data_IF_793674716205
#
_entry.id   IF_793674716205
#
_cell.length_a   1.000
_cell.length_b   1.000
_cell.length_c   1.000
_cell.angle_alpha   90.00
_cell.angle_beta   90.00
_cell.angle_gamma   90.00
#
_symmetry.space_group_name_H-M   'P 1'
#
loop_
_entity.id
_entity.type
_entity.pdbx_description
1 polymer ?
#
# COMPACT_ATOMS: atom_id res chain seq x y z
N UNK A 1 13.24 6.58 -4.48
CA UNK A 1 12.80 4.89 -5.04
C UNK A 1 12.01 4.33 -3.61
N UNK A 2 11.41 3.19 -4.11
CA UNK A 2 10.67 2.42 -3.97
C UNK A 2 12.02 1.47 -3.36
N UNK A 3 11.96 1.37 -1.84
CA UNK A 3 12.94 -0.01 -1.39
C UNK A 3 12.68 -0.98 -1.71
N UNK A 4 13.18 -1.46 -2.43
CA UNK A 4 13.39 -2.64 -3.09
C UNK A 4 14.18 -4.10 -2.74
N UNK A 5 15.22 -3.46 -0.94
CA UNK A 5 16.06 -3.92 -0.53
C UNK A 5 15.84 -5.11 0.43
N UNK A 6 14.63 -4.99 1.11
CA UNK A 6 13.58 -5.80 1.74
C UNK A 6 12.65 -5.72 1.39
N UNK A 7 12.84 -7.77 1.52
CA UNK A 7 11.68 -8.00 0.77
C UNK A 7 10.44 -8.44 1.72
N UNK A 8 10.45 -8.42 3.01
CA UNK A 8 9.53 -8.45 3.74
C UNK A 8 9.14 -6.78 3.98
N UNK A 9 9.73 -6.02 3.81
CA UNK A 9 8.75 -4.34 3.70
C UNK A 9 7.96 -4.14 1.99
N UNK A 10 8.77 -4.63 0.98
CA UNK A 10 8.13 -4.68 -0.07
C UNK A 10 6.99 -5.60 -0.29
N UNK A 11 6.95 -6.53 0.34
CA UNK A 11 5.03 -7.77 0.80
C UNK A 11 3.97 -6.88 1.30
N UNK A 12 4.51 -6.26 2.71
CA UNK A 12 4.12 -5.39 3.22
C UNK A 12 3.60 -3.90 2.73
N UNK A 13 4.06 -3.62 1.89
CA UNK A 13 3.14 -2.24 1.33
C UNK A 13 2.83 -2.77 0.28
N UNK A 14 2.76 -4.07 -0.58
CA UNK A 14 1.98 -4.41 -1.59
C UNK A 14 0.62 -5.21 -0.91
N UNK A 15 0.91 -5.65 0.07
CA UNK A 15 -0.42 -6.01 1.16
C UNK A 15 -1.45 -4.86 1.23
N UNK A 16 -0.75 -3.78 2.09
CA UNK A 16 -1.27 -2.77 2.47
C UNK A 16 -1.85 -1.78 1.28
N UNK A 17 -1.00 -1.72 0.09
CA UNK A 17 -1.76 -0.70 -0.67
C UNK A 17 -3.04 -1.57 -1.87
N UNK A 18 -2.84 -2.90 -2.24
CA UNK A 18 -3.67 -4.03 -2.45
C UNK A 18 -5.37 -3.32 -1.96
N UNK A 19 -5.61 -3.18 -0.78
CA UNK A 19 -6.13 -3.34 0.11
C UNK A 19 -7.02 -1.59 -0.71
N UNK A 20 -6.25 -0.69 -0.41
CA UNK A 20 -6.74 1.06 -0.75
C UNK A 20 -7.04 1.09 -2.83
N UNK A 21 -6.41 0.31 -3.28
CA UNK A 21 -6.00 0.78 -4.69
C UNK A 21 -7.65 0.55 -5.04
N UNK A 22 -8.96 -0.34 -4.91
CA UNK A 22 -10.11 -0.60 -5.75
C UNK A 22 -10.61 0.60 -5.13
N UNK A 23 -10.90 0.96 -3.71
CA UNK A 23 -11.72 2.32 -3.07
C UNK A 23 -11.00 3.12 -3.62
N UNK A 24 -9.93 3.52 -4.05
CA UNK A 24 -9.15 5.06 -4.92
C UNK A 24 -9.75 5.28 -6.47
N UNK A 25 -9.96 3.68 -6.98
CA UNK A 25 -10.34 4.02 -8.66
C UNK A 25 -11.91 4.20 -8.88
N UNK A 26 -12.67 3.82 -7.57
CA UNK A 26 -14.06 3.97 -7.37
C UNK A 26 -14.09 5.14 -6.68
N UNK A 27 -13.74 5.59 -6.28
CA UNK A 27 -13.50 7.38 -5.55
C UNK A 27 -13.58 7.83 -6.94
N UNK A 28 -12.45 7.56 -7.71
CA UNK A 28 -11.86 8.56 -8.80
C UNK A 28 -13.25 8.11 -9.84
N UNK A 29 -13.72 7.23 -10.12
CA UNK A 29 -15.23 7.14 -11.01
C UNK A 29 -16.24 8.00 -10.39
N UNK A 30 -16.85 7.99 -9.67
CA UNK A 30 -17.56 8.16 -8.57
C UNK A 30 -17.35 10.35 -9.03
N UNK A 31 -16.30 10.56 -8.38
CA UNK A 31 -15.98 12.28 -8.45
C UNK A 31 -15.80 12.56 -9.91
N UNK A 32 -15.33 11.63 -11.01
CA UNK A 32 -15.54 12.15 -12.48
C UNK A 32 -16.66 12.60 -12.51
N UNK A 33 -17.86 11.59 -12.65
CA UNK A 33 -19.09 11.30 -13.09
C UNK A 33 -20.26 12.46 -12.18
N UNK A 34 -19.66 13.44 -11.05
CA UNK A 34 -19.73 13.82 -10.01
C UNK A 34 -19.45 15.78 -10.94
N UNK A 35 -18.38 15.58 -10.92
CA UNK A 35 -17.96 16.85 -12.12
C UNK A 35 -18.69 17.21 -13.19
N UNK A 36 -19.05 15.73 -14.33
CA UNK A 36 -19.07 15.68 -15.20
C UNK A 36 -20.52 16.21 -15.17
N UNK A 37 -21.53 15.98 -14.53
CA UNK A 37 -22.69 16.21 -14.65
C UNK A 37 -23.63 17.28 -14.11
N UNK A 38 -22.64 18.38 -13.57
CA UNK A 38 -22.57 19.71 -13.15
C UNK A 38 -22.44 20.40 -14.59
N UNK A 39 -21.57 19.92 -15.39
CA UNK A 39 -21.61 20.41 -16.64
C UNK A 39 -22.03 20.13 -17.68
N UNK A 40 -22.96 19.09 -17.57
CA UNK A 40 -23.74 18.20 -19.01
C UNK A 40 -24.44 19.05 -19.86
N UNK A 41 -25.09 20.60 -19.39
CA UNK A 41 -25.62 21.16 -20.15
C UNK A 41 -25.07 22.64 -20.86
N UNK A 42 -23.67 22.72 -20.27
CA UNK A 42 -22.67 23.58 -20.44
C UNK A 42 -21.11 23.20 -21.47
N UNK A 43 -21.01 22.00 -21.29
CA UNK A 43 -20.24 21.72 -22.23
C UNK A 43 -20.39 20.79 -22.95
N UNK A 44 -19.34 20.60 -24.11
CA UNK A 44 -19.55 19.45 -25.05
C UNK A 44 -19.43 17.87 -25.08
N UNK A 45 -20.30 17.07 -25.14
CA UNK A 45 -20.55 15.93 -24.88
C UNK A 45 -19.38 14.97 -24.90
N UNK A 46 -18.26 15.20 -25.59
CA UNK A 46 -17.08 14.64 -25.34
C UNK A 46 -16.20 14.84 -24.06
N UNK A 47 -16.25 15.94 -23.53
CA UNK A 47 -15.96 16.15 -22.31
C UNK A 47 -16.91 15.60 -20.62
N UNK A 48 -18.11 15.68 -20.92
CA UNK A 48 -18.96 15.32 -20.33
C UNK A 48 -19.78 14.01 -20.28
N UNK A 49 -19.47 13.06 -21.44
CA UNK A 49 -19.96 11.63 -21.41
C UNK A 49 -18.66 10.57 -21.69
N UNK A 50 -17.89 10.71 -22.98
CA UNK A 50 -16.79 10.01 -23.43
C UNK A 50 -15.66 10.24 -22.49
N UNK A 51 -14.92 11.38 -22.11
CA UNK A 51 -13.72 11.31 -21.56
C UNK A 51 -14.26 10.79 -20.20
N UNK A 52 -14.98 10.94 -19.18
CA UNK A 52 -15.38 10.02 -17.61
C UNK A 52 -15.79 8.94 -17.99
N UNK A 53 -16.80 8.38 -19.33
CA UNK A 53 -17.01 6.73 -19.25
C UNK A 53 -14.57 6.48 -19.84
N UNK A 54 -14.38 6.77 -20.71
CA UNK A 54 -13.02 6.17 -21.08
C UNK A 54 -12.32 6.21 -20.18
N UNK A 55 -11.94 7.27 -18.97
CA UNK A 55 -11.29 7.92 -17.70
C UNK A 55 -12.02 5.96 -16.56
N UNK A 56 -13.30 6.07 -16.43
CA UNK A 56 -13.95 4.74 -15.92
C UNK A 56 -13.90 3.30 -16.34
N UNK A 57 -13.87 3.50 -17.48
CA UNK A 57 -12.89 2.22 -18.26
C UNK A 57 -11.87 1.58 -17.95
N UNK A 58 -10.49 2.69 -18.15
CA UNK A 58 -9.56 2.19 -17.58
C UNK A 58 -9.59 2.20 -15.79
N UNK A 59 -10.05 3.20 -14.71
CA UNK A 59 -10.12 2.53 -13.74
C UNK A 59 -10.82 1.42 -13.15
N UNK A 60 -11.58 0.85 -14.05
CA UNK A 60 -12.70 -0.39 -13.67
C UNK A 60 -11.71 -1.58 -14.21
N UNK A 61 -10.90 -1.51 -15.32
CA UNK A 61 -9.89 -2.30 -15.92
C UNK A 61 -8.86 -2.56 -14.59
N UNK A 62 -8.52 -1.42 -13.87
CA UNK A 62 -7.55 -1.92 -13.14
C UNK A 62 -7.81 -1.99 -11.79
N UNK A 63 -9.04 -2.09 -11.84
CA UNK A 63 -10.09 -2.10 -10.02
C UNK A 63 -9.74 -3.68 -10.44
N UNK A 64 -10.26 -4.39 -11.47
CA UNK A 64 -10.21 -5.50 -11.80
C UNK A 64 -9.22 -6.32 -11.93
N UNK A 65 -7.89 -5.60 -12.32
CA UNK A 65 -6.78 -6.24 -12.16
C UNK A 65 -6.21 -6.78 -10.84
N UNK A 66 -6.72 -5.69 -9.87
CA UNK A 66 -5.77 -5.64 -8.41
C UNK A 66 -6.88 -6.64 -7.64
N UNK A 67 -8.26 -6.52 -8.28
CA UNK A 67 -9.30 -7.48 -6.99
C UNK A 67 -8.81 -9.31 -7.43
N UNK A 68 -8.30 -9.12 -8.86
CA UNK A 68 -7.63 -10.63 -9.68
C UNK A 68 -6.52 -11.06 -8.55
N UNK A 69 -5.48 -10.30 -8.25
CA UNK A 69 -4.50 -10.55 -7.65
C UNK A 69 -4.51 -10.88 -6.17
N UNK A 70 -3.61 -11.87 -5.49
CA UNK A 70 -4.12 -12.33 -4.32
C UNK A 70 -3.30 -11.96 -3.13
N UNK A 71 -3.79 -11.14 -2.47
CA UNK A 71 -2.79 -10.11 -1.85
C UNK A 71 -2.44 -10.43 -0.31
N UNK A 72 -2.51 -12.46 -0.14
CA UNK A 72 -1.95 -12.88 0.83
C UNK A 72 -0.85 -13.63 0.93
N UNK A 73 -0.09 -13.80 -0.05
CA UNK A 73 0.89 -14.28 -0.13
C UNK A 73 1.60 -13.83 -1.20
N UNK A 74 1.84 -12.89 -1.88
CA UNK A 74 2.69 -11.89 -3.19
C UNK A 74 4.09 -12.65 -3.15
N UNK A 75 4.62 -13.10 -4.53
CA UNK A 75 5.87 -13.29 -4.68
C UNK A 75 6.54 -11.61 -5.04
N UNK A 76 7.70 -11.79 -4.60
CA UNK A 76 8.64 -10.71 -4.13
C UNK A 76 8.87 -9.93 -5.74
N UNK A 77 9.08 -10.57 -7.01
CA UNK A 77 8.87 -10.15 -8.00
C UNK A 77 7.39 -9.85 -8.55
N UNK A 78 6.38 -10.23 -8.39
CA UNK A 78 5.13 -9.85 -8.48
C UNK A 78 5.02 -8.19 -7.86
N UNK A 79 4.81 -8.29 -6.51
CA UNK A 79 5.10 -7.36 -5.17
C UNK A 79 6.06 -6.28 -6.02
N UNK A 80 7.23 -6.18 -6.33
CA UNK A 80 8.28 -4.89 -6.78
C UNK A 80 7.66 -4.70 -8.30
N UNK A 81 7.22 -5.54 -9.12
CA UNK A 81 6.77 -5.53 -10.62
C UNK A 81 5.24 -4.57 -10.22
N UNK A 82 4.04 -5.29 -9.54
CA UNK A 82 2.83 -3.98 -9.70
C UNK A 82 3.17 -2.81 -8.64
N UNK A 83 3.88 -2.49 -8.45
CA UNK A 83 4.50 -1.43 -6.88
C UNK A 83 5.38 -0.28 -8.07
N UNK A 84 6.01 -1.23 -8.97
CA UNK A 84 7.05 -0.15 -9.69
C UNK A 84 6.02 0.26 -11.27
N UNK A 85 4.93 -0.51 -11.84
CA UNK A 85 4.33 -0.03 -12.72
C UNK A 85 2.77 1.07 -12.22
N UNK A 86 3.05 0.99 -11.00
CA UNK A 86 1.74 2.02 -10.09
C UNK A 86 2.48 3.18 -9.86
N UNK A 87 4.08 3.43 -9.66
CA UNK A 87 4.63 4.45 -9.61
C UNK A 87 5.10 5.09 -10.85
N UNK A 88 4.96 4.65 -11.88
CA UNK A 88 4.61 4.94 -13.37
C UNK A 88 3.72 5.36 -13.98
N UNK A 89 2.71 4.56 -13.52
CA UNK A 89 1.09 4.96 -14.15
C UNK A 89 0.79 6.22 -13.29
N UNK A 90 0.66 6.33 -12.51
CA UNK A 90 0.57 7.67 -11.28
C UNK A 90 -0.11 8.89 -11.86
N UNK A 91 1.59 9.24 -12.91
CA UNK A 91 1.38 10.38 -13.64
C UNK A 91 1.02 10.40 -14.51
N UNK A 92 0.46 9.48 -15.46
CA UNK A 92 -0.01 9.75 -16.55
C UNK A 92 -1.67 9.81 -16.27
N UNK A 93 -2.12 8.71 -15.51
CA UNK A 93 -3.11 9.02 -14.64
C UNK A 93 -3.72 10.49 -14.11
N UNK A 94 -2.99 11.11 -13.15
CA UNK A 94 -2.71 11.80 -12.71
C UNK A 94 -2.80 13.77 -13.92
N UNK A 95 -2.38 13.14 -14.78
CA UNK A 95 -2.22 14.34 -16.06
C UNK A 95 -3.88 14.12 -16.68
N UNK A 96 -4.27 13.63 -16.48
CA UNK A 96 -4.82 13.26 -17.56
C UNK A 96 -6.42 13.67 -16.96
N UNK A 97 -6.64 13.07 -15.53
CA UNK A 97 -7.91 14.08 -14.39
C UNK A 97 -7.41 15.30 -14.78
N UNK A 98 -6.33 16.10 -14.49
CA UNK A 98 -5.83 16.87 -14.06
C UNK A 98 -6.57 18.04 -15.40
N UNK A 99 -6.15 17.62 -16.60
CA UNK A 99 -6.37 18.44 -17.74
C UNK A 99 -8.10 17.93 -18.69
N UNK A 100 -8.46 17.20 -17.93
CA UNK A 100 -9.80 16.85 -17.99
C UNK A 100 -10.59 17.72 -16.90
N UNK A 101 -10.44 17.73 -16.12
CA UNK A 101 -11.35 18.98 -14.95
C UNK A 101 -10.98 20.26 -15.40
N UNK A 102 -9.84 20.90 -15.98
CA UNK A 102 -9.49 22.04 -16.24
C UNK A 102 -9.83 22.70 -17.92
N UNK A 103 -10.05 21.46 -18.50
CA UNK A 103 -10.68 21.34 -19.91
C UNK A 103 -12.37 22.00 -19.43
N UNK A 104 -12.99 21.54 -18.12
CA UNK A 104 -14.26 21.79 -17.92
C UNK A 104 -14.08 22.84 -17.40
N UNK A 105 -13.37 23.92 -17.30
CA UNK A 105 -13.43 25.01 -16.27
C UNK A 105 -14.21 25.93 -17.34
N UNK A 106 -13.54 26.41 -18.38
CA UNK A 106 -14.38 27.40 -19.37
C UNK A 106 -15.70 27.15 -19.43
N UNK A 107 -16.07 26.43 -19.71
CA UNK A 107 -17.91 25.86 -19.94
C UNK A 107 -19.01 26.13 -18.93
N UNK A 108 -18.38 27.04 -17.82
CA UNK A 108 -18.84 27.04 -16.48
C UNK A 108 -19.36 28.42 -16.26
N UNK A 109 -20.38 28.58 -15.04
CA UNK A 109 -20.31 29.65 -14.76
C UNK A 109 -19.62 29.61 -12.86
N UNK A 110 -19.87 30.70 -12.41
CA UNK A 110 -18.86 30.76 -11.14
C UNK A 110 -18.83 29.48 -10.07
N UNK A 111 -20.15 28.80 -10.07
CA UNK A 111 -20.67 27.60 -9.50
C UNK A 111 -20.32 26.74 -9.70
N UNK A 112 -20.19 26.45 -10.81
CA UNK A 112 -19.66 25.12 -11.57
C UNK A 112 -18.17 24.73 -11.42
N UNK A 113 -17.16 26.50 -12.03
CA UNK A 113 -15.95 26.41 -11.76
C UNK A 113 -15.80 26.43 -10.68
N UNK A 114 -16.13 26.82 -9.40
CA UNK A 114 -15.82 26.46 -7.80
C UNK A 114 -16.09 24.62 -7.47
N UNK A 115 -17.02 24.56 -8.97
CA UNK A 115 -16.90 22.32 -8.13
C UNK A 115 -15.40 21.96 -8.89
N UNK A 116 -15.17 22.58 -10.18
CA UNK A 116 -13.86 21.81 -10.45
C UNK A 116 -12.61 22.35 -9.55
N UNK A 117 -12.75 23.43 -9.06
CA UNK A 117 -11.67 23.41 -7.68
C UNK A 117 -11.96 22.68 -6.57
N UNK A 118 -13.21 22.27 -6.36
CA UNK A 118 -13.40 21.72 -5.14
C UNK A 118 -13.35 19.96 -5.55
N UNK A 119 -13.58 19.83 -6.43
CA UNK A 119 -13.18 18.14 -7.31
C UNK A 119 -11.85 18.01 -6.86
N UNK A 120 -11.10 19.12 -7.74
CA UNK A 120 -9.60 18.66 -7.52
C UNK A 120 -8.96 18.82 -6.11
N UNK A 121 -9.50 19.28 -5.26
CA UNK A 121 -8.91 19.44 -3.62
C UNK A 121 -9.45 18.13 -3.20
N UNK A 122 -10.44 17.42 -3.09
CA UNK A 122 -11.34 16.67 -2.57
C UNK A 122 -10.25 15.03 -3.08
N UNK A 123 -10.21 15.33 -4.13
CA UNK A 123 -9.58 13.94 -5.37
C UNK A 123 -8.03 13.97 -4.94
N UNK A 124 -7.37 15.04 -4.74
CA UNK A 124 -5.64 14.96 -4.73
C UNK A 124 -5.76 14.27 -2.59
N UNK A 125 -6.59 14.82 -2.33
CA UNK A 125 -6.72 14.50 -0.78
C UNK A 125 -7.02 12.65 -0.61
N UNK A 126 -8.12 11.79 -1.06
CA UNK A 126 -7.75 11.05 -1.62
C UNK A 126 -7.28 9.91 -2.04
N UNK A 127 -6.62 10.39 -3.07
CA UNK A 127 -5.53 9.75 -3.52
C UNK A 127 -4.24 9.70 -3.27
N UNK A 128 -3.43 10.60 -2.74
CA UNK A 128 -2.55 10.94 -1.75
C UNK A 128 -2.53 10.11 0.15
N UNK A 129 -4.30 9.91 -0.10
CA UNK A 129 -4.37 8.39 1.46
C UNK A 129 -3.94 7.54 0.99
N UNK A 130 -4.44 6.95 -0.54
CA UNK A 130 -4.41 5.72 -0.59
C UNK A 130 -3.27 5.40 -1.41
N UNK A 131 -2.09 6.77 -1.98
CA UNK A 131 -0.54 6.35 -2.74
C UNK A 131 0.33 6.37 -1.16
N UNK A 132 -0.09 6.24 0.09
CA UNK A 132 0.92 6.18 1.07
C UNK A 132 1.68 5.34 1.40
N UNK A 133 1.21 4.50 0.77
CA UNK A 133 2.62 3.12 0.55
C UNK A 133 4.02 3.16 -0.27
N UNK A 134 3.58 4.14 -1.38
CA UNK A 134 4.18 3.99 -2.65
C UNK A 134 4.41 5.79 -2.94
N UNK A 135 5.57 6.02 -1.74
CA UNK A 135 6.21 7.54 -1.68
C UNK A 135 6.36 8.01 -3.31
N UNK A 136 7.06 7.48 -4.16
CA UNK A 136 7.32 8.36 -5.19
C UNK A 136 5.97 8.36 -5.88
N UNK A 137 5.15 7.93 -5.99
CA UNK A 137 3.87 8.04 -5.94
C UNK A 137 3.17 9.33 -5.87
N UNK A 138 3.09 8.78 -4.61
CA UNK A 138 2.45 9.71 -3.80
C UNK A 138 3.09 11.59 -3.61
N UNK A 139 4.06 11.51 -3.73
CA UNK A 139 5.09 12.77 -3.90
C UNK A 139 5.16 13.35 -5.54
N UNK A 140 4.67 12.51 -6.17
CA UNK A 140 4.45 13.21 -7.96
C UNK A 140 3.31 13.91 -8.14
N UNK A 141 2.30 13.17 -7.63
CA UNK A 141 1.07 13.48 -7.91
C UNK A 141 0.73 14.31 -6.81
N UNK A 142 1.11 14.90 -5.47
CA UNK A 142 1.14 15.91 -4.87
C UNK A 142 1.36 16.88 -5.25
N UNK A 143 3.12 16.82 -6.13
CA UNK A 143 3.53 18.17 -6.67
C UNK A 143 2.68 18.28 -7.84
N UNK A 144 2.40 17.37 -8.88
CA UNK A 144 1.75 17.76 -10.12
C UNK A 144 0.53 18.26 -9.62
N UNK A 145 -0.02 17.54 -8.61
CA UNK A 145 -1.71 18.57 -8.76
C UNK A 145 -1.33 20.32 -7.88
N UNK A 146 -0.99 19.82 -6.80
CA UNK A 146 -0.76 21.71 -6.06
C UNK A 146 0.01 22.50 -6.87
N UNK A 147 0.76 21.95 -7.83
CA UNK A 147 1.55 22.93 -8.54
C UNK A 147 0.78 23.20 -9.66
N UNK A 148 -0.44 22.75 -10.24
CA UNK A 148 -0.77 22.77 -11.52
C UNK A 148 -2.31 23.84 -11.07
N UNK A 149 -2.54 23.38 -9.89
CA UNK A 149 -3.74 23.75 -9.30
C UNK A 149 -3.38 25.23 -8.69
N UNK A 150 -2.30 25.94 -8.14
CA UNK A 150 -1.97 26.74 -7.48
C UNK A 150 -1.62 28.05 -8.23
N UNK A 151 -0.49 27.29 -9.91
CA UNK A 151 -0.65 28.03 -11.08
C UNK A 151 -1.81 28.47 -11.78
N UNK A 152 -2.51 27.53 -11.94
CA UNK A 152 -3.74 27.80 -12.22
C UNK A 152 -4.96 28.70 -11.88
N UNK A 153 -5.18 28.85 -10.42
CA UNK A 153 -6.23 29.32 -9.50
C UNK A 153 -5.84 30.69 -9.21
N UNK A 154 -4.38 30.87 -8.94
CA UNK A 154 -3.60 32.19 -8.66
C UNK A 154 -3.74 33.42 -10.59
N UNK A 155 -3.07 32.21 -11.45
CA UNK A 155 -3.35 32.92 -12.73
C UNK A 155 -4.71 33.63 -12.97
N UNK A 156 -6.32 32.64 -12.53
CA UNK A 156 -7.21 33.28 -12.72
C UNK A 156 -7.73 34.90 -12.11
N UNK A 157 -7.27 35.49 -11.08
CA UNK A 157 -6.92 36.55 -10.24
C UNK A 157 -8.05 36.90 -9.70
N UNK A 158 -9.26 35.80 -9.30
CA UNK A 158 -10.38 35.90 -8.38
C UNK A 158 -9.73 35.82 -7.43
N UNK A 159 -10.00 36.46 -6.44
CA UNK A 159 -9.70 36.37 -4.57
C UNK A 159 -10.17 34.84 -3.98
N UNK A 160 -11.68 34.44 -4.23
CA UNK A 160 -11.60 33.36 -4.13
C UNK A 160 -11.05 32.37 -4.35
N UNK A 161 -10.86 31.98 -5.46
CA UNK A 161 -9.85 31.28 -6.21
C UNK A 161 -8.48 31.17 -5.58
N UNK A 162 -7.89 32.29 -5.51
CA UNK A 162 -6.22 32.50 -4.68
C UNK A 162 -6.37 31.83 -3.23
N UNK A 163 -7.53 32.56 -2.74
CA UNK A 163 -7.76 31.91 -1.34
C UNK A 163 -8.20 30.02 -1.71
N UNK A 164 -8.79 29.90 -2.08
CA UNK A 164 -8.78 28.37 -2.24
C UNK A 164 -7.50 27.68 -2.59
N UNK A 165 -6.66 28.49 -3.64
CA UNK A 165 -5.45 27.50 -4.36
C UNK A 165 -4.44 27.59 -2.54
N UNK A 166 -4.59 28.46 -2.01
CA UNK A 166 -3.50 28.46 -0.60
C UNK A 166 -3.99 27.47 0.03
N UNK A 167 -5.27 27.32 0.74
CA UNK A 167 -6.06 26.46 1.23
C UNK A 167 -5.57 24.81 0.88
N UNK A 168 -5.98 24.84 -0.36
CA UNK A 168 -5.43 23.29 -0.92
C UNK A 168 -4.11 23.50 -0.59
N UNK A 169 -3.10 23.84 -0.91
CA UNK A 169 -1.55 23.97 -0.78
C UNK A 169 -1.43 23.81 0.69
N UNK A 170 -1.76 24.89 1.54
CA UNK A 170 -1.61 24.45 2.46
C UNK A 170 -1.79 23.13 3.59
N UNK A 171 -2.79 22.45 3.17
CA UNK A 171 -3.59 21.08 3.71
C UNK A 171 -3.01 19.89 2.96
N UNK A 172 -2.95 20.05 1.74
CA UNK A 172 -2.23 18.71 0.57
C UNK A 172 -0.70 18.81 1.39
N UNK A 173 -0.06 20.30 1.44
CA UNK A 173 1.28 20.04 2.33
C UNK A 173 1.61 19.41 3.73
N UNK A 174 0.88 19.89 4.51
CA UNK A 174 0.46 19.19 5.57
C UNK A 174 0.01 17.65 5.91
N UNK A 175 -0.81 17.14 4.54
CA UNK A 175 -1.18 16.02 4.38
C UNK A 175 0.29 15.26 4.00
N UNK A 176 0.57 15.66 3.24
CA UNK A 176 2.01 14.78 2.59
C UNK A 176 3.14 14.81 3.76
N UNK A 177 3.47 15.88 4.67
CA UNK A 177 3.94 15.36 5.90
C UNK A 177 3.56 14.60 6.76
N UNK A 178 2.14 14.61 7.10
CA UNK A 178 1.98 13.38 7.90
C UNK A 178 1.78 12.35 7.26
N UNK A 179 1.78 11.95 5.94
CA UNK A 179 1.86 10.73 5.37
C UNK A 179 3.39 10.26 5.12
N UNK A 180 3.95 11.03 5.17
CA UNK A 180 5.37 10.40 5.18
C UNK A 180 6.12 10.24 6.47
N UNK A 181 5.38 10.70 7.53
CA UNK A 181 5.76 10.33 8.59
C UNK A 181 4.51 8.81 9.23
N UNK A 182 3.82 8.80 8.53
CA UNK A 182 3.08 7.38 8.63
C UNK A 182 3.79 6.23 8.40
N UNK A 183 4.37 6.46 6.86
CA UNK A 183 5.15 5.63 6.12
C UNK A 183 6.63 5.36 7.11
N UNK A 184 7.34 6.55 7.62
CA UNK A 184 8.26 5.51 8.35
C UNK A 184 8.20 5.02 9.55
N UNK A 185 6.89 5.04 10.04
CA UNK A 185 6.64 4.56 11.38
C UNK A 185 5.88 3.12 11.05
N UNK A 186 5.47 3.04 9.82
CA UNK A 186 4.89 1.22 9.18
C UNK A 186 6.33 0.93 8.52
N UNK A 187 7.00 1.48 8.23
CA UNK A 187 8.35 0.96 8.15
C UNK A 187 9.41 0.31 9.49
N UNK A 188 9.61 1.53 10.21
CA UNK A 188 9.36 0.87 11.95
C UNK A 188 8.86 -0.48 12.17
N UNK A 189 7.74 -0.17 11.92
CA UNK A 189 6.84 -1.02 12.68
C UNK A 189 7.13 -2.63 11.77
N UNK A 190 7.52 -2.75 10.77
CA UNK A 190 7.56 -3.58 9.74
C UNK A 190 8.83 -5.04 10.56
N UNK A 191 9.94 -3.66 10.41
CA UNK A 191 11.52 -3.77 10.24
C UNK A 191 11.35 -4.72 12.28
N UNK A 192 10.38 -4.26 13.20
CA UNK A 192 10.56 -4.49 14.05
C UNK A 192 9.58 -5.86 14.47
N UNK A 193 8.68 -6.30 13.63
CA UNK A 193 8.18 -7.29 13.26
C UNK A 193 9.25 -8.28 13.11
N UNK A 194 10.11 -8.02 11.91
CA UNK A 194 11.56 -9.02 11.63
C UNK A 194 12.18 -9.54 12.11
N UNK A 195 12.37 -8.37 13.07
CA UNK A 195 13.56 -8.50 14.36
C UNK A 195 13.06 -9.54 15.22
N UNK A 196 12.00 -9.31 15.47
CA UNK A 196 10.58 -9.97 16.93
C UNK A 196 10.94 -11.37 16.09
N UNK A 197 10.42 -11.54 15.19
CA UNK A 197 10.20 -12.84 14.63
C UNK A 197 11.87 -13.70 14.65
N UNK A 198 12.84 -12.86 14.08
CA UNK A 198 13.93 -13.40 14.26
C UNK A 198 14.51 -13.92 15.21
N UNK A 199 14.22 -13.18 16.96
CA UNK A 199 14.93 -13.14 17.97
C UNK A 199 14.07 -14.58 18.73
N UNK A 200 12.81 -14.28 18.26
CA UNK A 200 11.14 -15.87 18.49
C UNK A 200 12.11 -17.05 18.26
N UNK A 201 12.41 -17.10 16.99
CA UNK A 201 13.06 -18.62 16.72
C UNK A 201 14.27 -18.78 16.97
N UNK A 202 15.36 -17.49 17.40
CA UNK A 202 16.50 -17.85 17.78
C UNK A 202 16.49 -18.52 19.27
N UNK A 203 15.75 -17.89 20.07
CA UNK A 203 14.69 -18.35 21.27
C UNK A 203 14.76 -19.58 21.42
N UNK A 204 13.64 -20.08 20.27
CA UNK A 204 14.02 -21.58 20.63
C UNK A 204 14.56 -22.59 19.77
N UNK A 205 15.13 -21.94 19.11
CA UNK A 205 17.01 -22.83 18.65
C UNK A 205 17.34 -23.11 19.99
N UNK A 206 17.89 -22.28 20.98
CA UNK A 206 18.35 -21.77 22.47
C UNK A 206 17.75 -22.74 22.97
N UNK A 207 16.63 -23.25 23.35
CA UNK A 207 15.64 -23.64 24.10
C UNK A 207 15.80 -24.95 23.94
N UNK A 208 15.67 -25.01 22.60
CA UNK A 208 14.81 -26.40 22.06
C UNK A 208 17.07 -27.45 21.76
N UNK A 209 17.53 -26.97 21.61
CA UNK A 209 19.15 -27.45 21.09
C UNK A 209 20.07 -27.39 22.17
N UNK A 210 20.77 -28.53 22.50
CA UNK A 210 21.98 -28.51 23.05
C UNK A 210 23.40 -27.41 22.86
N UNK A 211 24.14 -26.88 23.69
CA UNK A 211 24.74 -25.65 23.33
C UNK A 211 26.35 -26.19 22.86
N UNK A 212 26.19 -27.57 23.07
CA UNK A 212 28.12 -27.90 23.14
C UNK A 212 27.58 -28.69 21.56
N UNK A 213 26.55 -29.54 21.26
CA UNK A 213 26.53 -30.56 20.32
C UNK A 213 25.50 -30.14 19.42
N UNK A 214 24.61 -29.29 19.39
CA UNK A 214 23.82 -29.02 18.87
C UNK A 214 22.22 -29.92 18.30
N UNK A 215 22.27 -31.12 18.62
CA UNK A 215 21.51 -31.80 18.68
C UNK A 215 20.39 -31.66 19.42
N UNK A 216 19.05 -32.01 19.78
CA UNK A 216 17.77 -32.00 20.56
C UNK A 216 18.03 -32.48 21.62
N UNK A 217 18.17 -30.68 22.71
CA UNK A 217 18.07 -31.41 24.23
C UNK A 217 16.81 -32.28 24.73
N UNK A 218 16.95 -32.29 25.85
CA UNK A 218 16.47 -33.44 27.01
C UNK A 218 14.59 -32.59 26.81
N UNK A 219 14.80 -31.11 26.88
CA UNK A 219 13.43 -31.00 27.79
C UNK A 219 12.82 -31.06 25.71
N UNK A 220 13.48 -30.70 24.52
CA UNK A 220 12.87 -31.04 22.85
C UNK A 220 12.40 -32.53 22.94
N UNK A 221 13.31 -33.18 23.58
CA UNK A 221 13.22 -35.19 23.28
C UNK A 221 11.75 -35.16 23.57
N UNK A 222 11.61 -34.63 25.50
CA UNK A 222 10.25 -35.23 26.06
C UNK A 222 8.62 -34.20 25.32
N UNK A 223 9.23 -32.99 24.91
CA UNK A 223 7.92 -32.76 24.28
C UNK A 223 7.62 -33.24 23.28
N UNK A 224 8.60 -33.86 22.04
CA UNK A 224 8.23 -34.15 20.99
C UNK A 224 7.85 -35.37 21.52
N UNK A 225 8.61 -36.82 22.67
CA UNK A 225 7.91 -38.05 22.53
C UNK A 225 6.25 -37.82 23.15
N UNK A 226 6.03 -36.65 24.60
CA UNK A 226 4.55 -36.52 24.33
C UNK A 226 3.64 -36.47 23.47
N UNK A 227 4.00 -35.60 22.27
CA UNK A 227 3.24 -35.48 20.78
C UNK A 227 2.96 -36.85 20.25
N UNK A 228 4.07 -37.38 20.06
CA UNK A 228 4.25 -38.79 19.51
C UNK A 228 3.41 -39.85 20.19
N UNK A 229 3.52 -39.61 21.35
CA UNK A 229 2.42 -40.55 22.32
C UNK A 229 0.70 -40.08 21.77
N UNK A 230 0.49 -39.09 22.21
CA UNK A 230 -0.70 -38.55 21.50
C UNK A 230 -0.89 -39.04 20.16
N UNK A 231 -0.39 -38.61 18.94
CA UNK A 231 -0.50 -38.71 17.82
C UNK A 231 -0.97 -40.64 17.60
N UNK A 232 0.06 -41.48 18.46
CA UNK A 232 0.16 -42.76 18.09
C UNK A 232 -1.17 -43.37 18.64
N UNK A 233 -1.66 -42.88 19.92
CA UNK A 233 -2.88 -42.93 20.77
C UNK A 233 -4.06 -43.00 19.78
N UNK A 234 -4.41 -41.56 18.85
CA UNK A 234 -5.23 -41.13 18.19
C UNK A 234 -5.41 -42.25 16.86
N UNK A 235 -4.12 -42.52 16.24
CA UNK A 235 -3.80 -43.28 14.95
C UNK A 235 -3.71 -44.98 15.12
N UNK A 236 -3.77 -45.31 16.27
CA UNK A 236 -3.62 -46.89 16.65
C UNK A 236 -1.99 -47.03 16.21
N UNK A 237 -1.35 -46.92 16.03
CA UNK A 237 -0.26 -46.55 15.80
C UNK A 237 0.87 -47.19 16.68
N UNK A 238 2.38 -47.75 16.86
CA UNK A 238 3.35 -48.11 17.78
C UNK A 238 4.58 -47.09 16.82
N UNK A 239 5.15 -47.30 18.19
CA UNK A 239 6.60 -46.85 18.09
C UNK A 239 7.58 -47.31 19.27
N UNK A 240 8.69 -46.89 19.02
CA UNK A 240 9.70 -47.53 20.01
C UNK A 240 10.56 -46.37 20.43
N UNK A 241 10.99 -46.56 21.48
CA UNK A 241 12.31 -45.27 22.20
C UNK A 241 13.29 -46.18 22.37
N UNK A 242 14.41 -45.06 21.78
CA UNK A 242 15.81 -46.27 22.31
C UNK A 242 16.42 -45.49 22.90
N UNK A 243 17.71 -45.67 24.08
CA UNK A 243 18.54 -44.57 25.02
C UNK A 243 19.69 -45.35 24.51
N UNK A 244 20.86 -44.59 24.28
CA UNK A 244 21.94 -44.82 24.13
C UNK A 244 22.96 -44.28 25.06
N UNK A 245 23.35 -44.76 25.57
CA UNK A 245 24.64 -44.30 26.71
C UNK A 245 26.35 -44.49 26.44
N UNK A 246 27.33 -43.99 26.71
CA UNK A 246 28.76 -44.10 26.50
C UNK A 246 29.56 -44.73 27.77
N UNK A 247 29.56 -45.48 27.80
CA UNK A 247 30.39 -45.97 28.83
C UNK A 247 31.72 -45.46 28.58
N UNK A 248 32.02 -45.25 30.14
CA UNK A 248 33.39 -44.76 30.24
C UNK A 248 33.95 -43.36 29.84
N UNK A 249 32.48 -42.13 29.31
CA UNK A 249 32.66 -41.09 28.89
C UNK A 249 33.02 -40.02 29.93
N UNK A 250 32.97 -40.13 31.00
CA UNK A 250 33.29 -39.28 32.61
C UNK A 250 34.41 -39.23 32.60
N UNK A 251 35.60 -39.78 32.38
CA UNK A 251 37.24 -39.66 32.16
C UNK A 251 37.67 -38.44 31.13
N UNK A 252 37.18 -38.44 30.27
CA UNK A 252 37.00 -37.95 28.69
C UNK A 252 36.69 -36.66 29.32
N UNK A 253 35.42 -36.39 29.41
CA UNK A 253 34.68 -34.65 30.16
C UNK A 253 35.33 -34.63 31.25
N UNK A 254 36.11 -34.84 32.16
CA UNK A 254 36.49 -34.04 33.04
C UNK A 254 38.17 -33.31 33.14
#
# INVERSE_FOLDING_TARGET
SVDTDNPALLKAQYRAFARQIPLMYVMLMINAWLLASTHMALAPRWLTVYMPALMSLVCLWRCITWWRGDPRDPDTATARRALLRTNVLAWPITAVFICWSLALFPYGDSHTQSHVAFFMAVTVIGVLLCLMHVRPAMLVTAASVNGIFVLFFIASGVSTFIAMAINVALVTTTLVVMLLRQYEDFTQLVRAREHAEALGSENLRLANLDSLTGLPNRRWFFSTLEAVCADAEADGTRFAVGILDLDGFKPVND
#
